data_IF_302855493492
#
_entry.id   IF_302855493492
#
_cell.length_a   1.000
_cell.length_b   1.000
_cell.length_c   1.000
_cell.angle_alpha   90.00
_cell.angle_beta   90.00
_cell.angle_gamma   90.00
#
_symmetry.space_group_name_H-M   'P 1'
#
loop_
_entity.id
_entity.type
_entity.pdbx_description
1 polymer ?
#
# COMPACT_ATOMS: atom_id res chain seq x y z
N UNK A 1 -13.68 11.43 5.36
CA UNK A 1 -13.96 11.56 6.82
C UNK A 1 -13.22 12.31 7.50
N UNK A 2 -13.97 13.00 7.91
CA UNK A 2 -13.48 14.09 9.54
C UNK A 2 -13.15 13.45 10.59
N UNK A 3 -12.27 13.68 11.01
CA UNK A 3 -11.23 12.67 12.43
C UNK A 3 -11.42 14.01 13.24
N UNK A 4 -12.18 13.51 14.30
CA UNK A 4 -12.43 14.22 15.82
C UNK A 4 -12.37 15.37 15.84
N UNK A 5 -11.33 16.33 15.73
CA UNK A 5 -11.40 17.59 15.51
C UNK A 5 -11.35 18.38 14.12
N UNK A 6 -11.82 19.56 14.08
CA UNK A 6 -11.63 20.86 13.38
C UNK A 6 -10.35 20.96 12.99
N UNK A 7 -9.60 20.85 13.53
CA UNK A 7 -8.40 21.40 13.74
C UNK A 7 -7.39 21.37 15.01
N UNK A 8 -6.06 20.27 14.21
CA UNK A 8 -5.58 20.26 15.39
C UNK A 8 -4.05 21.02 15.32
N UNK A 9 -3.82 21.18 16.85
CA UNK A 9 -2.18 21.52 16.93
C UNK A 9 -0.99 21.13 16.31
N UNK A 10 0.01 21.59 16.25
CA UNK A 10 1.55 21.10 15.46
C UNK A 10 1.28 19.40 16.54
N UNK A 11 1.32 19.92 18.06
CA UNK A 11 1.80 18.76 19.21
C UNK A 11 0.74 17.77 18.90
N UNK A 12 -0.76 17.97 18.46
CA UNK A 12 -1.51 16.99 18.52
C UNK A 12 -0.93 16.14 17.17
N UNK A 13 -1.07 16.33 15.77
CA UNK A 13 -0.79 16.35 14.51
C UNK A 13 0.45 15.65 14.83
N UNK A 14 1.52 15.17 15.52
CA UNK A 14 2.31 14.75 15.68
C UNK A 14 2.43 13.69 16.31
N UNK A 15 1.41 13.53 17.35
CA UNK A 15 1.19 12.53 18.39
C UNK A 15 0.20 11.86 17.49
N UNK A 16 -0.80 12.05 17.13
CA UNK A 16 -1.92 11.42 15.89
C UNK A 16 -1.31 10.74 14.32
N UNK A 17 -0.58 11.11 13.78
CA UNK A 17 0.61 10.42 13.07
C UNK A 17 1.16 9.97 13.14
N UNK A 18 2.33 9.55 14.70
CA UNK A 18 3.07 8.33 15.41
C UNK A 18 1.87 7.40 15.79
N UNK A 19 0.90 8.01 15.53
CA UNK A 19 -0.55 6.79 16.48
C UNK A 19 -0.72 5.61 15.51
N UNK A 20 -0.38 6.26 14.15
CA UNK A 20 -0.84 5.21 13.33
C UNK A 20 -0.76 3.81 13.77
N UNK A 21 -1.23 2.64 13.34
CA UNK A 21 -1.14 1.06 13.31
C UNK A 21 -1.32 0.54 11.81
N UNK A 22 -0.15 0.28 11.71
CA UNK A 22 -0.41 -0.77 9.95
C UNK A 22 -1.55 -1.81 9.87
N UNK A 23 -2.14 -2.03 9.21
CA UNK A 23 -3.00 -3.62 9.13
C UNK A 23 -2.18 -3.92 8.09
N UNK A 24 -2.09 -5.26 8.21
CA UNK A 24 -0.90 -6.31 7.66
C UNK A 24 -1.99 -7.01 6.97
N UNK A 25 -2.46 -7.58 6.05
CA UNK A 25 -3.15 -8.81 5.31
C UNK A 25 -2.81 -9.68 5.82
N UNK A 26 -3.79 -10.80 6.06
CA UNK A 26 -3.54 -12.22 7.09
C UNK A 26 -3.02 -12.92 5.72
N UNK A 27 -3.27 -12.97 4.43
CA UNK A 27 -2.85 -13.56 3.21
C UNK A 27 -1.48 -13.24 3.02
N UNK A 28 -1.06 -11.94 3.54
CA UNK A 28 0.55 -12.01 3.12
C UNK A 28 1.44 -12.05 4.21
N UNK A 29 2.00 -13.31 3.14
CA UNK A 29 2.93 -14.41 3.92
C UNK A 29 4.51 -14.34 4.13
N UNK A 30 4.94 -13.47 3.25
CA UNK A 30 6.54 -13.32 2.52
C UNK A 30 7.15 -12.24 2.95
N UNK A 31 7.19 -11.24 3.91
CA UNK A 31 6.76 -10.29 4.38
C UNK A 31 7.67 -9.89 5.62
N UNK A 32 8.85 -10.90 6.31
CA UNK A 32 9.16 -10.76 7.51
C UNK A 32 10.34 -9.56 7.59
N UNK A 33 10.75 -9.23 5.93
CA UNK A 33 11.77 -8.02 5.86
C UNK A 33 11.10 -6.17 6.26
N UNK A 34 9.34 -6.45 6.11
CA UNK A 34 8.89 -5.38 6.56
C UNK A 34 8.45 -5.50 8.16
N UNK A 35 8.09 -6.40 8.61
CA UNK A 35 7.21 -7.03 9.99
C UNK A 35 8.46 -6.50 10.99
N UNK A 36 10.00 -7.14 10.31
CA UNK A 36 11.52 -6.73 11.16
C UNK A 36 11.84 -5.64 11.65
N UNK A 37 11.56 -4.90 10.41
CA UNK A 37 11.42 -3.75 10.41
C UNK A 37 10.95 -2.73 11.01
N UNK A 38 9.67 -2.97 11.05
CA UNK A 38 8.41 -2.61 11.84
C UNK A 38 8.72 -2.61 13.31
N UNK A 39 9.04 -3.65 13.77
CA UNK A 39 9.67 -4.31 15.36
C UNK A 39 10.53 -3.70 15.50
N UNK A 40 11.38 -3.26 14.54
CA UNK A 40 13.31 -3.00 15.21
C UNK A 40 13.03 -1.28 15.66
N UNK A 41 12.14 -0.63 14.22
CA UNK A 41 11.73 1.36 14.62
C UNK A 41 10.22 1.14 15.53
N UNK A 42 9.80 0.50 16.26
CA UNK A 42 8.69 0.45 17.11
C UNK A 42 7.44 0.91 16.38
N UNK A 43 7.24 0.61 15.03
CA UNK A 43 5.88 0.86 14.28
C UNK A 43 5.22 -0.05 14.85
N UNK A 44 4.07 0.12 15.20
CA UNK A 44 2.70 -0.86 15.62
C UNK A 44 1.95 -1.14 13.97
N UNK A 45 1.74 -2.40 14.35
CA UNK A 45 1.04 -3.40 13.13
C UNK A 45 0.16 -4.28 13.47
N UNK A 46 -1.04 -4.80 12.97
CA UNK A 46 -1.52 -5.64 13.15
C UNK A 46 -1.96 -6.05 12.04
N UNK A 47 -2.03 -7.61 12.01
CA UNK A 47 -2.30 -8.72 10.76
C UNK A 47 -4.28 -8.97 10.92
N UNK A 48 -4.89 -8.03 10.14
CA UNK A 48 -6.53 -8.10 9.11
C UNK A 48 -6.74 -8.20 8.21
N UNK A 49 -7.47 -9.55 7.86
CA UNK A 49 -7.97 -9.71 6.69
C UNK A 49 -8.83 -8.16 5.88
N UNK A 50 -8.30 -8.07 4.89
CA UNK A 50 -8.23 -6.93 4.21
C UNK A 50 -8.93 -7.27 2.78
N UNK A 51 -9.92 -6.30 2.49
CA UNK A 51 -10.88 -7.04 1.57
C UNK A 51 -10.20 -6.52 0.18
N UNK A 52 -9.14 -5.37 0.46
CA UNK A 52 -7.78 -5.02 -1.02
C UNK A 52 -6.91 -4.65 -0.73
N UNK A 53 -5.90 -5.16 -1.26
CA UNK A 53 -4.43 -4.33 -1.09
C UNK A 53 -3.89 -5.71 0.48
N UNK A 54 -2.63 -5.77 0.40
CA UNK A 54 -1.72 -6.14 1.12
C UNK A 54 -1.48 -5.46 2.72
N UNK A 55 -1.11 -3.94 2.36
CA UNK A 55 -1.10 -2.64 3.70
C UNK A 55 -2.46 -1.86 3.70
N UNK A 56 -2.32 -1.13 4.93
CA UNK A 56 -3.09 -0.09 5.04
C UNK A 56 -2.90 0.30 6.66
N UNK A 57 -3.85 0.97 6.96
CA UNK A 57 -3.68 1.31 8.52
C UNK A 57 -5.01 2.26 9.33
N UNK A 58 -5.25 1.89 9.97
CA UNK A 58 -6.17 2.43 10.68
C UNK A 58 -5.64 3.51 12.27
N UNK A 59 -6.22 4.39 12.94
CA UNK A 59 -5.96 5.42 13.95
C UNK A 59 -6.35 4.85 15.25
N UNK A 60 -5.86 4.52 16.47
CA UNK A 60 -6.45 4.06 17.34
C UNK A 60 -7.45 5.13 18.34
N UNK A 61 -8.36 4.51 18.99
CA UNK A 61 -9.05 5.66 19.66
C UNK A 61 -8.21 5.74 20.57
N UNK A 62 -8.47 7.65 20.75
CA UNK A 62 -7.43 8.42 21.96
C UNK A 62 -8.86 9.90 21.87
N UNK A 63 -9.33 9.49 22.88
CA UNK A 63 -10.19 10.25 23.78
C UNK A 63 -9.36 11.93 23.69
N UNK A 64 -8.09 12.15 24.09
CA UNK A 64 -7.52 13.62 24.26
C UNK A 64 -7.66 14.01 22.56
N UNK A 65 -7.48 13.13 21.96
CA UNK A 65 -7.72 13.81 20.79
C UNK A 65 -9.33 13.86 19.90
N UNK A 66 -9.92 13.83 20.76
CA UNK A 66 -11.43 13.32 20.15
C UNK A 66 -11.61 12.48 19.17
N UNK A 67 -10.90 11.29 19.32
CA UNK A 67 -10.74 9.97 18.17
C UNK A 67 -11.59 8.79 19.16
N UNK A 68 -13.00 9.00 18.87
CA UNK A 68 -14.01 8.65 19.96
C UNK A 68 -13.90 6.70 19.87
N UNK A 69 -13.29 6.68 18.49
CA UNK A 69 -13.26 5.00 18.21
C UNK A 69 -12.26 4.47 17.46
N UNK A 70 -11.81 3.64 17.01
CA UNK A 70 -10.89 2.76 16.23
C UNK A 70 -11.40 3.47 14.60
N UNK A 71 -10.80 4.17 13.95
CA UNK A 71 -11.03 4.66 12.78
C UNK A 71 -10.02 3.74 11.36
N UNK A 72 -10.89 3.25 10.54
CA UNK A 72 -10.16 2.47 9.81
C UNK A 72 -9.63 3.40 8.53
N UNK A 73 -8.95 3.14 7.97
CA UNK A 73 -8.66 3.52 6.53
C UNK A 73 -8.19 2.38 5.35
N UNK A 74 -9.09 1.38 5.43
CA UNK A 74 -8.56 0.56 4.25
C UNK A 74 -9.61 0.10 3.20
N UNK A 75 -10.84 0.75 3.70
CA UNK A 75 -11.48 1.40 2.38
C UNK A 75 -11.36 2.84 1.68
N UNK A 76 -10.32 3.78 1.99
CA UNK A 76 -9.43 4.89 1.44
C UNK A 76 -8.29 4.92 0.93
N UNK A 77 -7.24 4.09 1.38
CA UNK A 77 -6.07 3.52 0.74
C UNK A 77 -5.57 2.42 1.07
N UNK A 78 -4.84 1.99 0.47
CA UNK A 78 -4.43 0.53 0.25
C UNK A 78 -3.38 0.77 -0.14
N UNK A 79 -1.78 -0.23 -0.22
CA UNK A 79 -1.19 -1.01 -1.37
C UNK A 79 -1.15 -1.94 -1.55
N UNK A 80 -1.08 -2.91 -2.77
CA UNK A 80 -1.20 -4.28 -3.18
C UNK A 80 0.48 -4.09 -3.17
N UNK A 81 1.40 -5.30 -2.72
CA UNK A 81 2.96 -5.59 -3.37
C UNK A 81 2.56 -6.90 -4.15
N UNK A 82 3.95 -6.37 -4.59
CA UNK A 82 4.25 -7.92 -5.61
C UNK A 82 6.02 -7.51 -5.41
N UNK A 83 6.36 -9.06 -4.98
CA UNK A 83 7.71 -9.25 -4.79
C UNK A 83 8.51 -8.97 -5.48
N UNK A 84 8.41 -9.25 -6.68
CA UNK A 84 8.97 -8.98 -8.18
C UNK A 84 7.69 -9.15 -9.64
N UNK A 85 8.71 -9.21 -10.59
CA UNK A 85 8.11 -8.87 -11.65
C UNK A 85 7.41 -10.30 -11.94
N UNK A 86 7.86 -11.18 -11.59
CA UNK A 86 7.00 -12.34 -11.97
C UNK A 86 6.09 -12.42 -11.77
N UNK A 87 6.16 -12.32 -9.92
CA UNK A 87 4.33 -12.32 -9.85
C UNK A 87 3.54 -11.16 -10.33
N UNK A 88 3.93 -10.06 -10.51
CA UNK A 88 3.00 -8.94 -11.53
C UNK A 88 2.86 -9.49 -12.72
N UNK A 89 3.90 -10.26 -13.32
CA UNK A 89 3.43 -10.89 -14.82
C UNK A 89 2.59 -11.80 -14.44
N UNK A 90 2.26 -12.57 -13.86
CA UNK A 90 1.36 -13.72 -13.27
C UNK A 90 -0.01 -12.79 -13.71
N UNK A 91 -0.06 -12.07 -12.55
CA UNK A 91 -1.43 -11.09 -12.32
C UNK A 91 -1.58 -10.28 -13.48
N UNK A 92 -1.06 -9.92 -14.55
CA UNK A 92 -1.18 -8.76 -15.79
C UNK A 92 -1.46 -10.33 -16.71
N UNK A 93 -1.06 -11.40 -16.89
CA UNK A 93 -1.26 -12.63 -17.69
C UNK A 93 -2.63 -13.43 -17.30
N UNK A 94 -1.82 -14.64 -16.94
CA UNK A 94 -3.00 -15.82 -16.34
C UNK A 94 -4.39 -15.48 -14.99
N UNK A 95 -3.71 -14.65 -13.97
CA UNK A 95 -4.49 -14.42 -13.19
C UNK A 95 -5.12 -12.51 -13.75
N UNK A 96 -5.10 -12.33 -14.98
CA UNK A 96 -5.79 -10.66 -15.25
C UNK A 96 -6.90 -10.72 -14.69
N UNK A 97 -7.81 -11.67 -15.06
CA UNK A 97 -9.53 -11.32 -15.00
C UNK A 97 -9.78 -11.29 -13.54
N UNK A 98 -9.00 -11.69 -12.62
CA UNK A 98 -9.22 -11.67 -10.95
C UNK A 98 -8.48 -10.49 -10.85
N UNK A 99 -7.28 -10.40 -10.82
CA UNK A 99 -6.71 -8.84 -10.35
C UNK A 99 -7.36 -7.42 -11.11
N UNK A 100 -7.81 -7.48 -12.39
CA UNK A 100 -8.30 -6.81 -12.89
C UNK A 100 -9.84 -6.19 -12.15
N UNK A 101 -11.08 -7.36 -11.93
CA UNK A 101 -12.16 -7.55 -11.14
C UNK A 101 -11.48 -7.00 -9.49
N UNK A 102 -10.60 -7.10 -9.07
CA UNK A 102 -10.25 -6.69 -7.47
C UNK A 102 -9.95 -4.94 -7.34
N UNK A 103 -8.96 -4.12 -8.50
CA UNK A 103 -8.89 -3.17 -8.91
C UNK A 103 -9.95 -2.30 -9.41
N UNK A 104 -10.67 -3.11 -9.96
CA UNK A 104 -12.11 -2.27 -10.66
C UNK A 104 -13.54 -2.34 -9.52
N UNK A 105 -13.02 -2.98 -8.24
CA UNK A 105 -14.46 -3.36 -7.58
C UNK A 105 -13.76 -2.34 -6.74
N UNK A 106 -12.43 -2.63 -6.10
CA UNK A 106 -11.97 -1.23 -5.12
C UNK A 106 -12.56 -0.30 -4.92
N UNK A 107 -12.90 1.31 -4.05
CA UNK A 107 -13.78 1.89 -3.72
C UNK A 107 -12.40 2.85 -2.87
N UNK A 108 -11.21 2.74 -2.94
CA UNK A 108 -10.51 3.28 -2.52
C UNK A 108 -9.87 4.35 -2.85
N UNK A 109 -10.11 5.73 -2.53
CA UNK A 109 -9.25 6.99 -3.03
C UNK A 109 -7.70 6.52 -3.75
N UNK A 110 -6.96 6.30 -2.92
CA UNK A 110 -5.84 5.54 -2.96
C UNK A 110 -5.53 4.39 -3.48
N UNK A 111 -4.62 4.15 -4.57
CA UNK A 111 -4.45 2.84 -4.84
C UNK A 111 -3.30 2.68 -5.28
N UNK A 112 -2.21 1.88 -4.49
CA UNK A 112 -0.81 1.77 -4.94
C UNK A 112 -0.53 0.45 -5.28
N UNK A 113 0.42 0.06 -5.80
CA UNK A 113 0.51 -1.08 -6.86
C UNK A 113 2.39 -0.75 -6.73
N UNK A 114 2.69 -1.81 -5.45
CA UNK A 114 4.18 -1.75 -5.30
C UNK A 114 5.04 -3.04 -5.38
N UNK A 115 6.07 -2.51 -6.53
CA UNK A 115 6.89 -3.93 -7.17
C UNK A 115 7.92 -3.63 -6.42
N UNK A 116 8.21 -5.00 -5.44
CA UNK A 116 9.77 -4.74 -5.16
C UNK A 116 10.94 -5.74 -6.34
N UNK A 117 12.31 -5.26 -5.53
CA UNK A 117 13.39 -6.41 -6.28
C UNK A 117 13.38 -5.53 -7.90
N UNK A 118 12.52 -4.52 -8.59
CA UNK A 118 12.57 -4.40 -9.89
C UNK A 118 12.75 -2.71 -9.96
N UNK A 119 13.15 -2.14 -10.85
CA UNK A 119 12.78 -0.99 -11.53
C UNK A 119 12.04 -0.93 -13.13
N UNK A 120 11.56 0.03 -13.20
CA UNK A 120 10.58 0.24 -14.48
C UNK A 120 11.81 -0.09 -15.73
N UNK A 121 13.03 0.27 -15.81
CA UNK A 121 13.80 -0.48 -16.65
C UNK A 121 13.88 -1.55 -16.68
N UNK A 122 13.69 -2.65 -15.94
CA UNK A 122 13.63 -3.77 -16.14
C UNK A 122 12.64 -4.50 -16.67
N UNK A 123 11.67 -4.21 -16.79
CA UNK A 123 10.12 -3.92 -17.71
C UNK A 123 10.77 -3.90 -18.50
N UNK A 124 11.35 -2.46 -19.06
CA UNK A 124 11.48 -1.99 -21.04
C UNK A 124 12.91 -3.26 -21.71
N UNK A 125 13.83 -3.26 -20.51
CA UNK A 125 14.71 -4.09 -20.96
C UNK A 125 14.71 -5.99 -21.09
N UNK A 126 13.11 -6.50 -20.30
CA UNK A 126 13.25 -7.37 -20.70
C UNK A 126 13.96 -8.22 -19.70
N UNK A 127 14.51 -7.75 -18.19
CA UNK A 127 15.27 -8.41 -17.27
C UNK A 127 14.25 -8.70 -16.25
N UNK A 128 13.82 -10.44 -16.82
CA UNK A 128 12.72 -10.86 -15.77
C UNK A 128 12.39 -11.97 -16.50
N UNK A 129 12.26 -13.13 -15.63
CA UNK A 129 12.04 -14.62 -15.70
C UNK A 129 10.91 -15.20 -15.74
N UNK A 130 9.87 -14.30 -17.42
CA UNK A 130 8.63 -14.98 -17.51
C UNK A 130 8.89 -15.30 -19.08
N UNK A 131 7.70 -15.87 -19.89
CA UNK A 131 7.00 -15.86 -21.16
C UNK A 131 6.43 -14.35 -21.40
N UNK A 132 5.84 -13.63 -20.33
CA UNK A 132 5.20 -12.38 -21.06
C UNK A 132 5.73 -11.23 -21.75
N UNK A 133 5.51 -11.14 -22.94
CA UNK A 133 6.25 -10.01 -24.17
C UNK A 133 6.33 -8.89 -23.56
N UNK A 134 7.22 -8.17 -23.59
CA UNK A 134 7.85 -7.06 -23.39
C UNK A 134 7.10 -5.74 -23.85
N UNK A 135 6.32 -5.82 -24.71
CA UNK A 135 5.44 -4.55 -25.50
C UNK A 135 4.08 -4.74 -24.73
N UNK A 136 3.83 -6.22 -24.42
CA UNK A 136 2.95 -6.35 -23.90
C UNK A 136 2.59 -6.13 -22.05
N UNK A 137 3.57 -6.42 -21.44
CA UNK A 137 4.23 -6.34 -20.07
C UNK A 137 4.03 -4.40 -19.84
N UNK A 138 4.57 -4.02 -20.31
CA UNK A 138 4.68 -2.50 -20.61
C UNK A 138 2.96 -2.04 -20.90
N UNK A 139 2.68 -2.13 -21.74
CA UNK A 139 1.23 -1.97 -22.56
C UNK A 139 -0.35 -2.41 -21.27
N UNK A 140 0.09 -3.75 -20.04
CA UNK A 140 -0.37 -3.68 -19.57
C UNK A 140 0.03 -2.64 -17.79
N UNK A 141 0.79 -2.44 -17.57
CA UNK A 141 1.49 -1.42 -17.00
C UNK A 141 0.74 -0.29 -16.69
N UNK A 142 0.98 0.46 -17.93
CA UNK A 142 -0.12 1.65 -18.13
C UNK A 142 -1.54 1.63 -18.32
N UNK A 143 -1.83 0.54 -18.75
CA UNK A 143 -3.51 0.27 -18.90
C UNK A 143 -3.90 0.32 -17.77
N UNK A 144 -3.21 -0.22 -16.71
CA UNK A 144 -3.53 -0.65 -15.45
C UNK A 144 -3.70 0.80 -14.61
N UNK A 145 -2.40 1.42 -14.55
CA UNK A 145 -2.48 2.70 -13.86
C UNK A 145 -3.78 3.79 -14.49
N UNK A 146 -3.51 3.91 -16.06
CA UNK A 146 -4.81 4.75 -16.06
C UNK A 146 -6.45 4.12 -15.86
N UNK A 147 -6.68 2.77 -15.84
CA UNK A 147 -8.36 2.02 -15.91
C UNK A 147 -8.38 2.40 -14.43
N UNK A 148 -7.70 2.07 -13.28
CA UNK A 148 -7.82 1.92 -12.27
C UNK A 148 -7.55 3.09 -11.39
N UNK A 149 -6.45 4.13 -11.70
CA UNK A 149 -6.19 4.97 -10.92
C UNK A 149 -4.76 4.40 -9.93
N UNK A 150 -4.13 3.39 -10.68
CA UNK A 150 -3.17 3.14 -9.63
C UNK A 150 -1.42 3.30 -9.96
N UNK A 151 -1.62 4.00 -8.72
CA UNK A 151 -0.16 4.66 -8.69
C UNK A 151 0.80 3.58 -8.28
N UNK A 152 1.89 3.09 -9.74
CA UNK A 152 2.90 2.09 -9.60
C UNK A 152 3.96 2.36 -9.01
N UNK A 153 4.87 1.98 -8.32
CA UNK A 153 6.02 1.90 -7.52
C UNK A 153 6.85 1.10 -7.84
N UNK A 154 7.97 1.20 -8.25
CA UNK A 154 8.73 0.18 -8.34
C UNK A 154 10.06 0.31 -7.29
N UNK A 155 10.08 -0.36 -6.51
CA UNK A 155 11.33 -0.54 -5.27
C UNK A 155 12.05 -1.30 -5.22
N UNK A 156 13.36 -1.02 -6.23
CA UNK A 156 14.47 -2.08 -6.57
C UNK A 156 15.38 -2.35 -4.99
N UNK A 157 15.21 -1.79 -4.33
CA UNK A 157 15.58 -2.22 -3.15
C UNK A 157 14.90 -2.68 -2.01
N UNK A 158 14.17 -3.63 -1.73
CA UNK A 158 13.19 -3.94 -0.90
C UNK A 158 12.93 -3.32 0.28
N UNK A 159 14.52 -3.42 1.44
CA UNK A 159 14.95 -2.75 1.95
C UNK A 159 13.83 -1.42 2.53
N UNK A 160 13.65 -0.83 1.76
CA UNK A 160 13.12 0.40 1.59
C UNK A 160 11.59 0.34 1.71
N UNK A 161 10.90 -0.63 1.33
CA UNK A 161 9.21 -1.16 1.41
C UNK A 161 8.76 -0.78 2.41
N UNK A 162 8.94 -1.07 4.25
CA UNK A 162 8.75 -0.50 5.36
C UNK A 162 8.54 0.85 5.23
N UNK A 163 9.68 1.56 4.52
CA UNK A 163 9.68 2.75 5.33
C UNK A 163 8.97 3.67 4.17
N UNK A 164 8.37 3.36 2.69
CA UNK A 164 7.64 3.82 2.19
C UNK A 164 5.96 3.34 2.32
N UNK A 165 5.92 2.46 2.71
CA UNK A 165 4.76 2.03 3.47
C UNK A 165 4.19 2.73 4.24
N UNK A 166 5.24 2.54 5.58
CA UNK A 166 4.77 3.66 6.75
C UNK A 166 4.49 4.61 6.29
N UNK A 167 5.49 5.74 5.31
CA UNK A 167 5.36 7.20 4.87
C UNK A 167 4.29 7.07 4.00
N UNK A 168 3.66 6.40 3.23
CA UNK A 168 2.51 6.85 2.33
C UNK A 168 1.06 6.89 3.01
N UNK A 169 1.04 6.11 4.27
CA UNK A 169 -0.02 5.87 5.35
C UNK A 169 0.03 7.10 6.39
N UNK A 170 1.19 7.71 6.35
CA UNK A 170 1.47 8.74 7.33
C UNK A 170 1.04 10.31 7.04
N UNK A 171 1.34 10.19 5.83
CA UNK A 171 1.05 11.20 4.97
C UNK A 171 0.04 11.44 4.14
N UNK A 172 -0.88 10.43 4.00
CA UNK A 172 -2.28 10.22 3.57
C UNK A 172 -3.11 10.64 4.62
N UNK A 173 -2.96 10.11 5.94
CA UNK A 173 -3.31 10.92 7.35
C UNK A 173 -3.40 12.29 7.81
N UNK A 174 -2.12 12.79 7.32
CA UNK A 174 -1.47 13.99 7.40
C UNK A 174 -2.36 14.71 6.37
N UNK A 175 -2.76 14.77 5.22
CA UNK A 175 -3.56 15.02 4.24
C UNK A 175 -5.17 15.30 4.59
N UNK A 176 -5.71 14.53 5.22
CA UNK A 176 -6.76 14.37 6.31
C UNK A 176 -7.05 15.01 6.84
N UNK A 177 -6.43 15.63 8.04
CA UNK A 177 -6.50 16.40 8.87
C UNK A 177 -5.85 17.68 8.91
N UNK A 178 -5.68 18.75 7.65
CA UNK A 178 -5.10 19.44 7.16
C UNK A 178 -6.32 20.58 6.02
#
# INVERSE_FOLDING_TARGET
>A
MMLGKYKYTEAEEKELLSSIVILVDTKEKVNNHITDYFDAHGIPYKKKALQNGDYSFYVPKNEKLAIMRDTYFNDEIFIERKANLEELSANLSAERARFEKEMATAKAKKKYLLIENAGYEDVVNGNYDTQYNKKSYLGSIHSFNHKYDLQIVFMKERAYTPIYIYGVMQYYLRGQIR
#
